data_IF_602576430509
#
_entry.id   IF_602576430509
#
_cell.length_a   1.000
_cell.length_b   1.000
_cell.length_c   1.000
_cell.angle_alpha   90.00
_cell.angle_beta   90.00
_cell.angle_gamma   90.00
#
_symmetry.space_group_name_H-M   'P 1'
#
loop_
_entity.id
_entity.type
_entity.pdbx_description
1 polymer ?
#
# COMPACT_ATOMS: atom_id res chain seq x y z
N UNK A 1 -20.68 -73.52 -0.99
CA UNK A 1 -20.48 -72.75 -0.18
C UNK A 1 -19.75 -71.50 -0.55
N UNK A 2 -19.87 -70.64 -0.83
CA UNK A 2 -19.67 -69.91 -1.54
C UNK A 2 -18.93 -68.47 -1.02
N UNK A 3 -17.58 -68.20 -0.59
CA UNK A 3 -16.88 -67.18 -0.47
C UNK A 3 -16.63 -66.19 -0.76
N UNK A 4 -17.43 -64.74 -0.52
CA UNK A 4 -17.81 -63.28 -1.78
C UNK A 4 -16.32 -62.70 -1.02
N UNK A 5 -15.24 -62.34 -1.95
CA UNK A 5 -14.46 -61.72 -1.44
C UNK A 5 -14.38 -60.56 -1.63
N UNK A 6 -14.77 -59.32 -0.80
CA UNK A 6 -14.95 -58.19 -0.95
C UNK A 6 -13.39 -57.25 -1.39
N UNK A 7 -13.41 -56.56 -2.17
CA UNK A 7 -12.19 -55.80 -2.89
C UNK A 7 -12.95 -54.46 -2.45
N UNK A 8 -12.33 -54.32 -1.20
CA UNK A 8 -12.34 -52.44 -0.75
C UNK A 8 -11.62 -51.61 -1.88
N UNK A 9 -12.80 -51.01 -2.43
CA UNK A 9 -12.08 -50.14 -3.49
C UNK A 9 -11.69 -48.80 -2.93
N UNK A 10 -10.34 -48.56 -2.03
CA UNK A 10 -10.03 -47.32 -2.11
C UNK A 10 -10.29 -46.49 -2.51
N UNK A 11 -11.19 -45.26 -2.57
CA UNK A 11 -11.48 -44.33 -3.72
C UNK A 11 -10.42 -43.28 -3.07
N UNK A 12 -9.33 -42.73 -3.52
CA UNK A 12 -8.31 -42.06 -2.64
C UNK A 12 -9.04 -40.67 -3.56
N UNK A 13 -9.90 -39.61 -2.94
CA UNK A 13 -10.61 -38.85 -3.45
C UNK A 13 -9.79 -37.70 -3.49
N UNK A 14 -8.98 -37.11 -4.40
CA UNK A 14 -8.43 -35.97 -5.17
C UNK A 14 -9.23 -35.10 -4.35
N UNK A 15 -8.26 -34.30 -3.14
CA UNK A 15 -8.73 -33.00 -3.02
C UNK A 15 -8.47 -32.07 -4.14
N UNK A 16 -9.37 -31.87 -5.12
CA UNK A 16 -8.86 -30.63 -4.98
C UNK A 16 -9.17 -29.63 -4.59
N UNK A 17 -7.85 -29.02 -4.11
CA UNK A 17 -7.68 -27.58 -3.32
C UNK A 17 -8.38 -26.57 -4.22
N UNK A 18 -9.80 -26.81 -3.26
CA UNK A 18 -10.42 -25.56 -3.81
C UNK A 18 -9.63 -24.34 -3.42
N UNK A 19 -9.32 -24.15 -4.38
CA UNK A 19 -8.55 -22.64 -4.67
C UNK A 19 -9.65 -21.51 -4.19
N UNK A 20 -9.30 -20.95 -2.87
CA UNK A 20 -10.53 -20.00 -2.46
C UNK A 20 -10.72 -19.15 -3.58
N UNK A 21 -11.98 -18.65 -4.14
CA UNK A 21 -12.11 -17.41 -5.15
C UNK A 21 -11.12 -16.11 -4.41
N UNK A 22 -10.41 -15.95 -5.47
CA UNK A 22 -9.95 -14.56 -4.41
C UNK A 22 -11.02 -13.35 -5.11
N UNK A 23 -11.67 -12.83 -3.82
CA UNK A 23 -12.34 -11.25 -4.11
C UNK A 23 -11.67 -10.63 -4.35
N UNK A 24 -10.27 -10.45 -4.57
CA UNK A 24 -9.26 -9.09 -5.20
C UNK A 24 -8.03 -9.68 -6.36
N UNK A 25 -7.48 -8.29 -6.32
CA UNK A 25 -6.63 -8.53 -7.24
C UNK A 25 -5.23 -7.58 -6.45
N UNK A 26 -4.11 -8.73 -6.89
CA UNK A 26 -2.71 -8.33 -6.21
C UNK A 26 -2.05 -6.96 -6.93
N UNK A 27 -1.69 -6.08 -6.32
CA UNK A 27 -1.05 -4.78 -6.92
C UNK A 27 0.42 -5.40 -7.45
N UNK A 28 0.74 -5.45 -8.53
CA UNK A 28 1.64 -5.96 -9.15
C UNK A 28 3.16 -4.96 -8.16
N UNK A 29 4.32 -5.95 -7.81
CA UNK A 29 5.46 -5.25 -7.45
C UNK A 29 4.86 -4.71 -5.79
N UNK A 30 4.00 -4.89 -5.57
CA UNK A 30 3.63 -4.90 -4.12
C UNK A 30 3.41 -5.66 -2.97
N UNK A 31 4.29 -7.10 -3.47
CA UNK A 31 4.32 -7.60 -2.15
C UNK A 31 5.47 -7.93 -1.69
N UNK A 32 5.10 -8.70 -0.47
CA UNK A 32 6.28 -8.56 0.62
C UNK A 32 7.58 -9.56 0.31
N UNK A 33 8.67 -9.40 0.97
CA UNK A 33 9.86 -9.78 -0.34
C UNK A 33 9.60 -11.67 -0.14
N UNK A 34 8.83 -12.64 1.05
CA UNK A 34 8.84 -13.65 0.68
C UNK A 34 6.92 -14.29 0.02
N UNK A 35 6.71 -13.14 -0.41
CA UNK A 35 5.30 -13.51 -1.60
C UNK A 35 4.20 -13.63 -0.89
N UNK A 36 3.99 -14.10 0.78
CA UNK A 36 3.46 -14.38 1.56
C UNK A 36 2.39 -13.10 1.56
N UNK A 37 2.76 -11.78 1.77
CA UNK A 37 1.68 -10.45 1.94
C UNK A 37 1.83 -9.97 0.78
N UNK A 38 0.79 -9.33 0.21
CA UNK A 38 0.84 -8.18 -0.63
C UNK A 38 -0.75 -7.33 -0.47
N UNK A 39 -0.17 -6.08 -0.85
CA UNK A 39 -1.74 -5.15 -1.49
C UNK A 39 -2.05 -5.34 -2.67
N UNK A 40 -3.54 -5.34 -1.91
CA UNK A 40 -4.50 -5.60 -3.21
C UNK A 40 -5.43 -4.57 -3.34
N UNK A 41 -5.99 -4.77 -3.92
CA UNK A 41 -7.34 -4.13 -4.73
C UNK A 41 -8.82 -4.78 -4.49
N UNK A 42 -9.93 -4.54 -4.35
CA UNK A 42 -10.97 -4.96 -4.56
C UNK A 42 -12.28 -4.09 -4.74
N UNK A 43 -13.27 -4.31 -5.33
CA UNK A 43 -14.92 -3.25 -5.50
C UNK A 43 -15.62 -4.08 -4.53
N UNK A 44 -16.62 -2.95 -4.72
CA UNK A 44 -17.94 -3.23 -3.38
C UNK A 44 -18.96 -4.18 -4.72
N UNK A 45 -19.26 -5.34 -3.79
CA UNK A 45 -20.29 -6.80 -3.94
C UNK A 45 -20.91 -5.86 -5.23
N UNK A 46 -22.05 -5.21 -5.29
CA UNK A 46 -22.79 -4.20 -6.19
C UNK A 46 -22.38 -4.28 -7.60
N UNK A 47 -21.23 -4.31 -7.77
CA UNK A 47 -20.46 -3.88 -8.79
C UNK A 47 -20.41 -5.46 -9.70
N UNK A 48 -20.49 -6.81 -9.17
CA UNK A 48 -20.72 -8.18 -9.61
C UNK A 48 -19.58 -8.83 -9.87
N UNK A 49 -18.24 -8.70 -9.88
CA UNK A 49 -16.81 -8.60 -10.37
C UNK A 49 -17.02 -10.20 -10.65
N UNK A 50 -16.65 -10.85 -11.65
CA UNK A 50 -15.92 -11.85 -11.69
C UNK A 50 -14.41 -11.71 -11.48
N UNK A 51 -14.28 -12.13 -10.17
CA UNK A 51 -12.61 -11.91 -9.86
C UNK A 51 -11.54 -12.97 -9.91
N UNK A 52 -12.31 -14.01 -10.62
CA UNK A 52 -11.61 -15.51 -11.52
C UNK A 52 -11.26 -14.96 -12.55
N UNK A 53 -12.10 -14.80 -13.38
CA UNK A 53 -11.73 -14.28 -14.77
C UNK A 53 -10.76 -12.94 -14.61
N UNK A 54 -11.04 -12.31 -13.99
CA UNK A 54 -10.25 -11.05 -13.91
C UNK A 54 -8.81 -11.48 -13.95
N UNK A 55 -8.81 -12.52 -12.61
CA UNK A 55 -7.07 -12.52 -12.39
C UNK A 55 -6.39 -13.89 -13.42
N UNK A 56 -7.13 -14.46 -14.07
CA UNK A 56 -6.96 -15.05 -15.42
C UNK A 56 -6.58 -14.48 -16.62
N UNK A 57 -6.83 -12.80 -16.52
CA UNK A 57 -7.14 -12.16 -17.80
C UNK A 57 -7.70 -12.55 -18.94
N UNK A 58 -9.24 -12.92 -18.23
CA UNK A 58 -10.28 -13.28 -19.27
C UNK A 58 -11.50 -12.48 -19.19
N UNK A 59 -10.92 -11.47 -17.97
CA UNK A 59 -12.25 -10.24 -18.82
C UNK A 59 -11.94 -8.45 -18.97
N UNK A 60 -12.29 -8.52 -20.02
CA UNK A 60 -11.65 -7.65 -20.90
C UNK A 60 -12.57 -6.34 -20.64
N UNK A 61 -13.72 -6.54 -19.66
CA UNK A 61 -14.04 -4.41 -19.42
C UNK A 61 -14.53 -4.59 -17.79
N UNK A 62 -13.73 -3.82 -17.04
CA UNK A 62 -14.59 -3.71 -15.96
C UNK A 62 -15.58 -2.60 -15.83
N UNK A 63 -16.65 -2.08 -15.40
CA UNK A 63 -17.45 -0.70 -15.31
C UNK A 63 -16.11 0.94 -15.57
N UNK A 64 -16.54 1.29 -16.70
CA UNK A 64 -15.56 2.42 -16.77
C UNK A 64 -16.39 3.53 -16.13
N UNK A 65 -16.40 3.64 -14.78
CA UNK A 65 -16.91 4.76 -14.28
C UNK A 65 -16.33 5.53 -13.66
N UNK A 66 -15.95 6.65 -13.17
CA UNK A 66 -15.43 7.73 -12.13
C UNK A 66 -16.59 6.43 -10.70
N UNK A 67 -17.34 6.34 -10.69
CA UNK A 67 -18.45 5.86 -9.53
C UNK A 67 -17.78 4.35 -9.00
N UNK A 68 -17.04 3.65 -10.58
CA UNK A 68 -16.50 2.38 -9.91
C UNK A 68 -15.26 2.52 -9.41
N UNK A 69 -14.44 3.06 -9.54
CA UNK A 69 -12.79 3.51 -9.53
C UNK A 69 -13.20 3.98 -7.95
N UNK A 70 -13.60 5.59 -7.71
CA UNK A 70 -13.93 5.69 -6.60
C UNK A 70 -14.19 4.95 -5.20
N UNK A 71 -15.10 4.07 -5.90
CA UNK A 71 -15.17 2.70 -4.91
C UNK A 71 -14.44 1.78 -4.57
N UNK A 72 -13.23 1.33 -5.38
CA UNK A 72 -12.33 1.01 -4.86
C UNK A 72 -11.75 0.57 -3.60
N UNK A 73 -11.58 -0.48 -2.52
CA UNK A 73 -11.17 -0.39 -1.87
C UNK A 73 -9.43 -1.05 -1.83
N UNK A 74 -8.23 -0.62 -1.10
CA UNK A 74 -7.09 -1.11 -0.62
C UNK A 74 -6.94 -1.96 0.60
N UNK A 75 -6.39 -3.18 0.11
CA UNK A 75 -5.83 -3.76 1.59
C UNK A 75 -5.06 -4.63 1.53
N UNK A 76 -4.23 -5.29 2.62
CA UNK A 76 -3.04 -5.62 2.81
C UNK A 76 -3.67 -7.67 2.96
N UNK A 77 -3.22 -8.43 2.53
CA UNK A 77 -3.47 -9.59 2.59
C UNK A 77 -2.70 -10.77 2.26
N UNK A 78 -3.03 -11.64 2.99
CA UNK A 78 -2.35 -13.56 2.89
C UNK A 78 -2.74 -13.44 1.83
N UNK A 79 -1.49 -13.86 0.62
CA UNK A 79 -1.67 -14.62 -0.22
C UNK A 79 -1.79 -16.30 -0.46
N UNK A 80 -1.47 -16.43 0.64
CA UNK A 80 -1.79 -17.85 0.33
C UNK A 80 -3.08 -18.50 0.63
N UNK A 81 -3.75 -17.70 1.75
CA UNK A 81 -4.83 -17.80 2.02
C UNK A 81 -6.27 -17.18 1.66
N UNK A 82 -5.90 -15.68 0.91
CA UNK A 82 -6.84 -15.18 0.58
C UNK A 82 -7.30 -14.11 1.50
N UNK A 83 -6.72 -14.12 3.09
CA UNK A 83 -7.26 -13.62 4.25
C UNK A 83 -6.81 -12.11 3.93
N UNK A 84 -8.46 -11.02 3.99
CA UNK A 84 -7.75 -9.70 4.27
C UNK A 84 -7.43 -9.52 5.75
N UNK A 85 -6.12 -8.57 5.66
CA UNK A 85 -5.56 -8.89 7.36
C UNK A 85 -5.48 -7.15 7.90
N UNK A 86 -5.57 -6.24 6.63
CA UNK A 86 -6.04 -5.15 7.11
C UNK A 86 -6.41 -4.22 6.02
N UNK A 87 -7.32 -3.17 6.05
CA UNK A 87 -7.77 -1.99 5.13
C UNK A 87 -7.36 -0.90 5.08
N UNK A 88 -6.51 -0.70 4.03
CA UNK A 88 -6.47 0.98 3.45
C UNK A 88 -7.11 1.72 2.91
N UNK A 89 -7.93 2.35 4.09
CA UNK A 89 -8.76 3.63 3.76
C UNK A 89 -8.40 4.83 3.28
N UNK A 90 -9.24 5.13 2.13
CA UNK A 90 -8.64 6.12 1.69
C UNK A 90 -7.65 6.65 0.57
N UNK A 91 -7.63 5.07 -0.12
CA UNK A 91 -6.95 4.92 -0.98
C UNK A 91 -8.09 4.03 -2.60
N UNK A 92 -7.43 4.43 -3.49
CA UNK A 92 -8.32 3.65 -4.47
C UNK A 92 -7.44 3.71 -5.84
N UNK A 93 -6.37 2.85 -5.51
CA UNK A 93 -5.33 2.64 -6.08
C UNK A 93 -5.81 0.69 -7.09
N UNK A 94 -5.84 1.00 -8.68
CA UNK A 94 -6.32 -0.03 -9.00
C UNK A 94 -5.33 -0.42 -10.07
N UNK A 95 -5.13 -1.56 -10.48
CA UNK A 95 -3.81 -2.04 -11.39
C UNK A 95 -5.11 -3.32 -11.74
N UNK A 96 -5.15 -3.59 -13.14
CA UNK A 96 -5.38 -4.42 -14.04
C UNK A 96 -4.20 -5.55 -14.26
N UNK A 97 -4.45 -6.82 -14.44
CA UNK A 97 -3.67 -7.95 -14.43
C UNK A 97 -2.61 -7.31 -16.37
N UNK A 98 -2.70 -6.72 -17.19
CA UNK A 98 -2.31 -6.35 -18.07
C UNK A 98 -1.46 -4.94 -17.77
N UNK A 99 -1.16 -4.80 -16.78
CA UNK A 99 -0.66 -3.28 -15.96
C UNK A 99 -1.45 -2.10 -16.26
N UNK A 100 -2.57 -1.66 -16.79
CA UNK A 100 -2.85 -0.68 -17.03
C UNK A 100 -3.96 -0.30 -15.46
N UNK A 101 -3.94 0.75 -15.28
CA UNK A 101 -3.58 1.84 -13.89
C UNK A 101 -4.34 2.87 -14.23
N UNK A 102 -5.23 3.56 -12.39
CA UNK A 102 -5.41 5.02 -12.80
C UNK A 102 -4.40 6.01 -12.68
N UNK A 103 -4.44 7.05 -13.54
CA UNK A 103 -3.37 7.89 -13.88
C UNK A 103 -3.53 9.02 -12.64
N UNK A 104 -2.05 9.27 -12.30
CA UNK A 104 -1.54 9.97 -11.10
C UNK A 104 -2.57 8.94 -10.00
N UNK A 105 -2.71 8.19 -9.91
CA UNK A 105 -3.34 7.20 -8.54
C UNK A 105 -2.68 6.42 -8.04
N UNK A 106 -1.40 6.23 -8.01
CA UNK A 106 -0.14 4.87 -7.76
C UNK A 106 -0.92 4.33 -5.58
N UNK A 107 -0.59 3.80 -5.55
CA UNK A 107 -0.20 2.94 -4.16
C UNK A 107 1.32 2.63 -4.33
N UNK A 108 2.03 3.48 -3.69
CA UNK A 108 3.38 2.58 -3.44
C UNK A 108 3.95 2.39 -1.94
N UNK A 109 4.76 1.05 -1.93
CA UNK A 109 4.35 -0.11 -0.70
C UNK A 109 6.38 -0.40 -0.61
N UNK A 110 6.72 0.18 0.23
CA UNK A 110 8.12 -0.63 0.28
C UNK A 110 7.71 -1.36 1.96
N UNK A 111 8.50 -2.25 1.64
CA UNK A 111 8.84 -3.37 2.82
C UNK A 111 10.45 -3.71 2.95
N UNK A 112 9.97 -3.32 4.20
CA UNK A 112 11.24 -4.11 5.34
C UNK A 112 11.85 -5.20 5.10
N UNK A 113 13.68 -5.74 4.96
CA UNK A 113 14.20 -6.66 4.19
C UNK A 113 13.39 -8.09 4.46
N UNK A 114 12.82 -8.57 5.88
CA UNK A 114 12.65 -9.24 6.39
C UNK A 114 11.13 -9.65 6.46
N UNK A 115 10.25 -8.80 5.54
CA UNK A 115 8.83 -8.67 5.61
C UNK A 115 7.76 -8.41 6.70
N UNK A 116 8.51 -8.03 8.22
CA UNK A 116 7.68 -7.80 9.24
C UNK A 116 6.92 -6.40 9.08
N UNK A 117 7.32 -4.89 9.00
CA UNK A 117 7.37 -4.46 8.18
C UNK A 117 7.09 -3.91 6.55
N UNK A 118 5.65 -3.04 6.28
CA UNK A 118 5.51 -2.59 5.45
C UNK A 118 5.10 -0.98 5.73
N UNK A 119 5.18 0.18 4.93
CA UNK A 119 4.92 0.92 4.48
C UNK A 119 3.89 1.04 3.44
N UNK A 120 2.52 2.01 3.41
CA UNK A 120 2.22 2.06 2.18
C UNK A 120 1.68 3.66 1.49
N UNK A 121 1.79 4.57 0.62
CA UNK A 121 1.59 5.86 0.44
C UNK A 121 0.68 5.61 -0.77
N UNK A 122 -0.45 5.82 -0.47
CA UNK A 122 -1.42 7.04 -1.52
C UNK A 122 -0.68 8.12 -2.40
N UNK A 123 -0.19 7.96 -3.40
CA UNK A 123 0.55 9.17 -3.78
C UNK A 123 -0.48 9.97 -4.81
N UNK A 124 -0.58 10.86 -5.17
CA UNK A 124 -1.75 11.91 -5.76
C UNK A 124 -0.55 13.03 -6.50
N UNK A 125 -0.68 13.59 -7.68
CA UNK A 125 0.04 14.15 -8.47
C UNK A 125 0.50 15.10 -7.39
N UNK A 126 0.01 15.73 -6.61
CA UNK A 126 0.45 16.99 -6.15
C UNK A 126 0.01 17.03 -4.65
N UNK A 127 -0.20 15.80 -3.89
CA UNK A 127 -1.01 15.86 -2.76
C UNK A 127 -0.56 14.10 -2.28
N UNK A 128 -0.41 13.95 -1.66
CA UNK A 128 -0.64 12.62 -0.76
C UNK A 128 -1.96 12.44 -0.28
N UNK A 129 -2.35 11.28 -0.52
CA UNK A 129 -3.82 10.50 0.82
C UNK A 129 -3.08 9.25 1.48
N UNK A 130 -4.37 8.22 1.88
CA UNK A 130 -3.34 7.69 3.50
C UNK A 130 -2.00 7.41 3.01
N UNK A 131 -0.93 7.48 4.03
CA UNK A 131 0.41 7.07 4.42
C UNK A 131 0.53 6.11 5.44
N UNK A 132 0.94 5.27 5.78
CA UNK A 132 0.20 4.23 7.13
C UNK A 132 1.34 3.46 6.40
N UNK A 133 2.12 3.16 8.04
CA UNK A 133 3.00 1.84 8.73
C UNK A 133 2.33 0.75 8.90
N UNK A 134 2.73 -0.47 8.60
CA UNK A 134 2.29 -1.90 9.18
C UNK A 134 3.23 -2.75 9.92
N UNK A 135 3.02 -3.18 10.87
CA UNK A 135 3.39 -4.02 11.49
C UNK A 135 2.49 -5.38 11.25
N UNK A 136 3.47 -6.35 10.54
CA UNK A 136 2.61 -7.98 10.46
C UNK A 136 3.22 -8.56 10.85
N UNK A 137 2.10 -9.53 11.93
CA UNK A 137 3.03 -10.41 12.97
C UNK A 137 2.25 -11.75 12.58
N UNK A 138 2.11 -13.03 13.01
CA UNK A 138 1.11 -13.99 13.41
C UNK A 138 -0.09 -13.86 13.72
N UNK A 139 -0.15 -12.87 14.99
CA UNK A 139 -1.18 -12.72 15.85
C UNK A 139 -2.14 -11.45 15.24
N UNK A 140 -1.79 -10.61 14.36
CA UNK A 140 -2.23 -9.69 13.60
C UNK A 140 -1.46 -8.35 13.01
N UNK A 141 -2.04 -7.29 12.42
CA UNK A 141 -1.61 -6.24 12.29
C UNK A 141 -1.91 -5.49 12.67
N UNK A 142 -0.38 -4.61 13.29
CA UNK A 142 -0.66 -3.00 13.81
C UNK A 142 -0.27 -2.01 12.81
N UNK A 143 -1.34 -0.78 12.72
CA UNK A 143 -0.66 0.19 12.05
C UNK A 143 -0.73 1.64 12.71
N UNK A 144 0.08 2.38 12.07
CA UNK A 144 0.34 3.60 12.38
C UNK A 144 0.25 4.99 11.49
N UNK A 145 -0.24 6.00 11.15
CA UNK A 145 -0.73 6.90 10.48
C UNK A 145 0.66 7.93 10.49
N UNK A 146 1.21 7.71 9.16
CA UNK A 146 2.50 8.92 9.00
C UNK A 146 2.53 9.97 8.66
N UNK A 147 1.51 10.30 7.19
CA UNK A 147 1.41 11.50 7.00
C UNK A 147 1.26 12.92 7.52
N UNK A 148 0.17 12.74 8.48
CA UNK A 148 0.00 13.97 9.02
C UNK A 148 1.07 14.21 10.23
N UNK A 149 1.74 13.45 10.99
CA UNK A 149 2.84 13.63 12.07
C UNK A 149 3.64 13.73 11.02
N UNK A 150 4.51 13.64 9.67
CA UNK A 150 5.90 13.34 8.92
C UNK A 150 5.32 14.65 7.79
N UNK A 151 4.62 15.29 7.93
CA UNK A 151 4.55 16.27 6.89
C UNK A 151 4.37 17.35 8.04
N UNK A 152 4.23 17.91 9.40
CA UNK A 152 4.13 18.35 10.69
C UNK A 152 5.56 18.90 11.20
N UNK A 153 5.95 17.62 11.31
CA UNK A 153 7.51 17.84 11.32
C UNK A 153 8.37 18.12 10.09
N UNK A 154 8.43 18.34 8.82
CA UNK A 154 8.47 18.55 8.01
C UNK A 154 8.57 20.54 7.52
N UNK A 155 7.28 20.71 7.44
CA UNK A 155 6.91 22.13 7.52
C UNK A 155 7.67 23.08 9.08
N UNK A 156 8.07 21.87 9.95
CA UNK A 156 8.21 22.70 10.70
C UNK A 156 9.44 23.18 11.17
N UNK A 157 10.91 22.10 9.99
CA UNK A 157 11.84 22.07 9.53
C UNK A 157 12.31 23.44 8.39
N UNK A 158 11.42 23.14 7.77
CA UNK A 158 11.50 24.18 6.42
C UNK A 158 11.23 25.71 6.78
N UNK A 159 10.20 26.07 8.04
CA UNK A 159 10.03 27.24 8.67
C UNK A 159 11.18 27.57 9.36
N UNK A 160 12.14 25.88 9.87
CA UNK A 160 13.49 27.23 11.12
C UNK A 160 14.34 27.16 10.14
N UNK A 161 14.83 26.55 9.19
CA UNK A 161 16.29 26.21 7.71
C UNK A 161 15.72 27.20 6.27
N UNK A 162 14.70 27.43 6.13
CA UNK A 162 14.53 28.33 4.59
C UNK A 162 13.81 29.42 4.97
N UNK A 163 13.39 29.50 6.89
CA UNK A 163 13.05 31.28 6.75
C UNK A 163 11.69 31.25 6.55
N UNK A 164 12.25 33.04 6.09
CA UNK A 164 11.11 33.85 5.61
C UNK A 164 11.13 33.27 4.08
N UNK A 165 11.88 32.33 3.36
CA UNK A 165 11.69 31.70 1.91
C UNK A 165 10.32 31.21 2.21
N UNK A 166 10.36 30.48 2.92
CA UNK A 166 9.09 29.40 3.37
C UNK A 166 8.54 30.02 3.38
N UNK A 167 8.42 31.11 4.58
CA UNK A 167 6.95 31.49 5.45
C UNK A 167 6.26 32.27 4.38
N UNK A 168 6.62 32.87 3.22
CA UNK A 168 6.32 33.82 2.69
C UNK A 168 5.34 32.87 1.52
N UNK A 169 5.34 31.64 1.62
CA UNK A 169 4.98 30.35 0.29
C UNK A 169 4.13 29.60 1.14
N UNK A 170 4.09 29.34 2.42
CA UNK A 170 3.72 28.18 3.03
C UNK A 170 2.15 27.99 2.98
N UNK A 171 1.00 28.32 2.81
CA UNK A 171 0.29 28.50 2.25
C UNK A 171 -0.24 27.94 0.49
N UNK A 172 0.64 28.19 0.10
CA UNK A 172 0.33 28.40 -1.49
C UNK A 172 1.42 26.63 -2.05
N UNK A 173 1.44 26.50 -1.19
CA UNK A 173 2.30 24.96 -1.31
C UNK A 173 1.52 23.46 -1.00
N UNK A 174 1.35 22.61 -2.38
CA UNK A 174 0.90 21.82 -2.23
C UNK A 174 2.12 20.68 -1.99
N UNK A 175 1.55 19.63 -0.95
CA UNK A 175 3.25 18.56 -0.60
C UNK A 175 2.52 17.26 -0.74
N UNK A 176 3.53 16.51 -1.63
CA UNK A 176 3.35 15.46 -2.13
C UNK A 176 4.59 14.47 -1.31
N UNK A 177 4.11 13.56 -0.96
CA UNK A 177 5.39 12.39 -0.82
C UNK A 177 5.57 11.26 -1.79
N UNK A 178 6.84 10.89 -1.80
CA UNK A 178 6.94 9.48 -3.02
C UNK A 178 8.20 8.92 -2.88
N UNK A 179 8.47 7.93 -3.58
CA UNK A 179 9.74 7.57 -4.07
C UNK A 179 10.31 7.25 -2.74
N UNK A 180 8.98 5.95 -2.06
CA UNK A 180 9.17 5.23 -0.71
C UNK A 180 10.41 4.12 -0.87
N UNK A 181 11.13 4.10 -0.31
CA UNK A 181 12.10 3.03 -0.15
C UNK A 181 12.40 2.36 1.36
N UNK A 182 12.64 0.78 1.53
CA UNK A 182 12.87 0.38 2.70
C UNK A 182 14.41 0.54 2.98
N UNK A 183 14.92 0.87 4.11
CA UNK A 183 16.22 1.01 4.39
C UNK A 183 16.64 -0.12 5.20
N UNK A 184 18.38 -0.35 5.03
CA UNK A 184 18.51 -1.75 5.54
C UNK A 184 18.15 -2.44 7.31
N UNK A 185 18.09 -0.63 8.17
CA UNK A 185 17.90 -0.85 9.10
C UNK A 185 16.12 -1.59 9.53
N UNK A 186 16.07 -2.32 10.05
CA UNK A 186 14.87 -2.82 10.46
C UNK A 186 14.13 -1.65 10.55
N UNK A 187 12.60 -2.08 10.39
CA UNK A 187 11.68 -0.25 10.27
C UNK A 187 12.20 1.02 10.00
N UNK A 188 13.39 0.93 9.63
CA UNK A 188 13.51 2.19 8.83
C UNK A 188 12.97 2.76 7.43
N UNK A 189 12.50 3.62 6.78
CA UNK A 189 12.08 4.14 5.49
C UNK A 189 12.66 5.37 5.46
N UNK A 190 12.64 5.90 4.25
CA UNK A 190 12.95 7.06 3.41
C UNK A 190 11.45 7.22 2.48
N UNK A 191 11.52 8.49 2.30
CA UNK A 191 10.89 8.92 1.25
C UNK A 191 11.02 10.16 0.42
N UNK A 192 11.04 10.73 -0.34
CA UNK A 192 10.84 11.76 -0.90
C UNK A 192 9.95 12.58 -0.65
N UNK A 193 9.87 14.10 0.20
CA UNK A 193 8.90 14.91 0.21
C UNK A 193 9.21 15.90 -0.91
N UNK A 194 8.18 16.89 -1.37
CA UNK A 194 7.80 17.64 -1.95
C UNK A 194 7.13 18.13 -1.86
N UNK A 195 7.29 20.14 -1.83
CA UNK A 195 6.24 21.47 -1.45
C UNK A 195 6.75 22.10 -2.74
N UNK A 196 5.76 22.17 -3.37
CA UNK A 196 5.61 23.27 -4.53
C UNK A 196 4.42 23.47 -5.13
N UNK A 197 4.68 25.09 -5.63
CA UNK A 197 3.24 25.93 -6.02
C UNK A 197 2.62 25.53 -7.71
N UNK A 198 1.87 24.74 -7.27
CA UNK A 198 1.63 23.78 -8.70
C UNK A 198 1.37 24.74 -9.88
N UNK A 199 1.84 24.26 -10.90
CA UNK A 199 2.37 25.04 -12.29
C UNK A 199 2.57 26.56 -11.90
N UNK A 200 3.70 26.77 -10.89
CA UNK A 200 4.37 27.77 -10.92
C UNK A 200 5.64 27.77 -12.12
N UNK A 201 6.51 28.45 -12.58
CA UNK A 201 7.17 28.49 -13.87
C UNK A 201 8.62 28.78 -12.62
N UNK A 202 8.90 29.22 -11.40
CA UNK A 202 10.11 29.32 -10.65
C UNK A 202 10.50 28.24 -9.29
N UNK A 203 11.42 27.74 -9.80
CA UNK A 203 12.65 26.99 -9.02
C UNK A 203 12.42 27.56 -7.36
N UNK A 204 12.42 28.74 -7.16
CA UNK A 204 11.79 29.17 -5.72
C UNK A 204 10.75 29.26 -5.18
N UNK A 205 10.27 28.37 -5.33
CA UNK A 205 8.68 28.17 -5.45
C UNK A 205 8.13 26.63 -5.16
N UNK A 206 9.74 25.68 -4.62
CA UNK A 206 10.05 24.34 -4.17
C UNK A 206 10.87 24.07 -3.13
N UNK A 207 10.34 22.99 -2.45
CA UNK A 207 11.11 22.14 -1.57
C UNK A 207 11.31 20.40 -1.79
N UNK A 208 12.26 20.43 -1.86
CA UNK A 208 12.51 19.03 -1.80
C UNK A 208 13.45 18.30 -0.84
N UNK A 209 13.43 17.46 -0.37
CA UNK A 209 13.89 16.64 1.25
C UNK A 209 13.78 15.34 1.24
N UNK A 210 14.80 14.45 1.70
CA UNK A 210 14.62 12.99 1.61
C UNK A 210 14.29 12.91 3.75
N UNK A 211 13.26 12.20 3.44
CA UNK A 211 13.10 12.08 4.73
C UNK A 211 13.22 10.93 5.51
N UNK A 212 13.56 10.39 7.03
CA UNK A 212 13.75 9.32 7.24
C UNK A 212 13.04 9.04 8.41
N UNK A 213 12.40 7.61 8.23
CA UNK A 213 11.87 7.85 9.89
C UNK A 213 11.74 6.34 10.33
N UNK A 214 11.45 5.80 11.14
CA UNK A 214 11.38 4.60 11.68
C UNK A 214 9.97 4.26 12.15
N UNK A 215 9.51 2.44 11.56
CA UNK A 215 8.24 2.24 12.61
C UNK A 215 8.98 1.49 14.13
N UNK A 216 8.04 1.42 15.10
CA UNK A 216 8.69 0.94 16.54
C UNK A 216 7.51 0.13 17.18
N UNK A 217 7.92 -1.19 17.20
CA UNK A 217 6.94 -1.70 18.40
C UNK A 217 6.86 -1.09 19.44
N UNK A 218 5.85 -0.92 20.17
CA UNK A 218 5.51 -0.75 21.37
C UNK A 218 4.85 -1.61 22.14
N UNK A 219 3.87 -2.59 21.58
CA UNK A 219 3.26 -3.50 22.06
C UNK A 219 3.45 -4.52 20.59
N UNK A 220 2.26 -5.78 20.97
CA UNK A 220 2.24 -6.27 19.81
C UNK A 220 1.06 -5.72 19.01
N UNK A 221 0.10 -5.17 19.60
CA UNK A 221 -0.69 -4.37 19.31
C UNK A 221 -0.50 -2.96 18.69
N UNK A 222 0.33 -2.41 18.68
CA UNK A 222 0.85 -0.56 18.85
C UNK A 222 1.74 -0.43 18.26
N UNK A 223 2.07 0.61 17.12
CA UNK A 223 2.97 0.82 16.85
C UNK A 223 3.07 2.59 16.85
N UNK A 224 4.62 2.99 16.79
CA UNK A 224 4.69 4.29 16.60
C UNK A 224 5.86 4.78 15.57
N UNK A 225 5.71 6.18 15.32
CA UNK A 225 6.66 6.10 14.47
C UNK A 225 7.80 6.99 14.96
N UNK A 226 8.72 7.45 14.82
CA UNK A 226 9.89 7.95 15.42
C UNK A 226 10.26 8.52 13.96
N UNK A 227 11.02 10.04 13.86
CA UNK A 227 11.12 10.71 13.01
C UNK A 227 12.76 11.34 13.15
N UNK A 228 13.14 10.51 12.31
CA UNK A 228 14.96 10.78 12.64
C UNK A 228 15.86 11.91 11.70
N UNK A 229 15.81 12.00 10.95
CA UNK A 229 16.79 12.52 9.82
C UNK A 229 15.67 13.32 8.86
N UNK A 230 15.98 14.46 8.29
CA UNK A 230 15.91 15.31 7.20
C UNK A 230 16.86 15.80 6.45
N UNK A 231 17.19 15.62 5.17
CA UNK A 231 18.58 15.71 4.75
C UNK A 231 17.96 16.54 3.41
N UNK A 232 18.50 17.50 2.96
CA UNK A 232 18.58 17.68 1.47
C UNK A 232 18.89 16.86 0.80
N UNK A 233 17.91 16.78 -0.52
CA UNK A 233 18.18 15.85 -1.79
C UNK A 233 19.29 15.95 -2.63
#
# INVERSE_FOLDING_TARGET
MHRAAFCLLLVVGISASVCAAWSFVVLENRSSPDGRYAFAWAAPEKYKIDWAALNRGEMTALPNSDDFFDAVINYLVDVKDGKILATFRGAQAWQLPDGSHGNHRDLEVAWSPNGVFAVAIYSLKWQYAPFQGFRITPAGVATVEIGKPLETAWRQHLSNTAGQRYKQRADSLAISFGELKAMETEGSFAVHAQAEIPKSASQDDAFEEKLVFTLEPKTEAQLSLEIRDMAKS
#
